data_IF_453633859697
#
_entry.id   IF_453633859697
#
_cell.length_a   1.000
_cell.length_b   1.000
_cell.length_c   1.000
_cell.angle_alpha   90.00
_cell.angle_beta   90.00
_cell.angle_gamma   90.00
#
_symmetry.space_group_name_H-M   'P 1'
#
loop_
_entity.id
_entity.type
_entity.pdbx_description
1 polymer ?
#
# COMPACT_ATOMS: atom_id res chain seq x y z
N UNK A 1 -18.82 3.22 -4.17
CA UNK A 1 -17.81 2.59 -4.93
C UNK A 1 -17.59 3.51 -6.51
N UNK A 2 -16.38 3.69 -6.50
CA UNK A 2 -15.46 4.18 -7.66
C UNK A 2 -15.46 3.56 -9.37
N UNK A 3 -15.69 2.51 -9.34
CA UNK A 3 -15.80 1.99 -10.53
C UNK A 3 -16.49 0.75 -10.34
N UNK A 4 -16.75 -0.18 -11.00
CA UNK A 4 -17.32 -1.22 -11.63
C UNK A 4 -17.24 -1.68 -12.92
N UNK A 5 -16.89 -2.32 -13.17
CA UNK A 5 -16.75 -3.48 -14.71
C UNK A 5 -17.04 -5.07 -14.49
N UNK A 6 -18.06 -4.95 -15.51
CA UNK A 6 -18.31 -6.15 -15.83
C UNK A 6 -17.74 -6.79 -17.19
N UNK A 7 -17.30 -7.80 -17.94
CA UNK A 7 -16.99 -7.79 -19.11
C UNK A 7 -17.72 -9.32 -19.15
N UNK A 8 -17.41 -9.82 -20.38
CA UNK A 8 -17.53 -11.01 -20.80
C UNK A 8 -17.86 -11.21 -22.82
N UNK A 9 -17.37 -11.82 -23.03
CA UNK A 9 -17.46 -11.66 -24.85
C UNK A 9 -18.01 -13.26 -25.21
N UNK A 10 -18.88 -12.82 -26.44
CA UNK A 10 -19.08 -14.18 -27.48
C UNK A 10 -18.44 -14.13 -28.38
N UNK A 11 -18.08 -15.62 -28.89
CA UNK A 11 -16.90 -16.19 -29.66
C UNK A 11 -18.00 -16.94 -31.05
N UNK A 12 -18.67 -16.13 -32.24
CA UNK A 12 -19.02 -16.37 -32.89
C UNK A 12 -18.70 -17.84 -33.93
N UNK A 13 -17.41 -17.77 -33.93
CA UNK A 13 -16.55 -18.76 -34.70
C UNK A 13 -16.15 -20.42 -34.01
N UNK A 14 -16.74 -20.64 -32.78
CA UNK A 14 -16.45 -21.61 -31.71
C UNK A 14 -17.62 -22.75 -31.79
N UNK A 15 -17.37 -23.87 -32.04
CA UNK A 15 -18.42 -24.98 -32.82
C UNK A 15 -18.98 -25.49 -31.26
N UNK A 16 -18.56 -24.83 -30.22
CA UNK A 16 -18.66 -25.60 -28.66
C UNK A 16 -18.43 -23.97 -27.68
N UNK A 17 -18.92 -23.65 -26.14
CA UNK A 17 -18.71 -22.71 -25.27
C UNK A 17 -18.56 -21.56 -26.16
N UNK A 18 -19.11 -21.29 -26.53
CA UNK A 18 -19.22 -19.66 -27.12
C UNK A 18 -19.35 -18.14 -26.43
N UNK A 19 -19.62 -18.49 -24.98
CA UNK A 19 -19.50 -17.24 -23.96
C UNK A 19 -18.39 -17.47 -23.41
N UNK A 20 -17.41 -16.59 -23.17
CA UNK A 20 -16.59 -16.46 -22.27
C UNK A 20 -17.19 -16.74 -20.30
N UNK A 21 -16.17 -17.11 -19.30
CA UNK A 21 -16.59 -16.30 -18.10
C UNK A 21 -16.89 -15.27 -17.85
N UNK A 22 -17.72 -14.41 -17.71
CA UNK A 22 -18.22 -13.12 -16.93
C UNK A 22 -17.02 -12.57 -15.64
N UNK A 23 -16.29 -11.62 -15.62
CA UNK A 23 -15.40 -11.29 -14.87
C UNK A 23 -16.51 -9.67 -14.27
N UNK A 24 -16.35 -9.72 -12.91
CA UNK A 24 -16.75 -8.73 -12.19
C UNK A 24 -15.48 -8.10 -11.87
N UNK A 25 -15.53 -7.00 -11.81
CA UNK A 25 -14.34 -6.02 -11.18
C UNK A 25 -14.80 -4.60 -10.55
N UNK A 26 -14.58 -4.41 -9.32
CA UNK A 26 -14.81 -3.29 -8.74
C UNK A 26 -14.13 -2.37 -7.78
N UNK A 27 -14.01 -1.06 -7.25
CA UNK A 27 -12.85 -0.26 -6.31
C UNK A 27 -13.97 0.53 -6.03
N UNK A 28 -13.86 0.11 -4.32
CA UNK A 28 -14.25 1.39 -3.90
C UNK A 28 -13.88 2.09 -2.92
N UNK A 29 -13.43 3.31 -2.38
CA UNK A 29 -13.10 3.71 -1.18
C UNK A 29 -13.73 4.29 0.16
N UNK A 30 -13.27 3.66 1.06
CA UNK A 30 -14.19 3.70 2.52
C UNK A 30 -13.07 4.63 3.85
N UNK A 31 -13.87 5.54 4.59
CA UNK A 31 -13.16 5.88 5.50
C UNK A 31 -12.40 7.26 5.35
N UNK A 32 -13.17 8.25 4.21
CA UNK A 32 -12.50 9.46 3.56
C UNK A 32 -11.43 8.77 2.56
N UNK A 33 -11.23 7.71 1.69
CA UNK A 33 -10.59 7.63 1.09
C UNK A 33 -9.09 6.86 1.65
N UNK A 34 -9.32 6.38 2.90
CA UNK A 34 -7.94 5.70 3.80
C UNK A 34 -7.66 4.05 3.73
N UNK A 35 -8.84 3.47 3.23
CA UNK A 35 -9.34 2.39 2.93
C UNK A 35 -9.76 2.69 1.41
N UNK A 36 -8.88 1.44 0.81
CA UNK A 36 -9.21 1.34 -0.77
C UNK A 36 -10.37 -0.32 -0.52
N UNK A 37 -10.95 -0.87 -0.73
CA UNK A 37 -11.41 -2.13 -1.63
C UNK A 37 -12.03 -2.62 -3.14
N UNK A 38 -10.71 -3.31 -3.08
CA UNK A 38 -10.98 -3.94 -4.40
C UNK A 38 -12.20 -5.15 -4.77
N UNK A 39 -13.01 -5.51 -5.17
CA UNK A 39 -13.48 -6.58 -5.47
C UNK A 39 -13.44 -7.57 -6.86
N UNK A 40 -13.22 -8.08 -6.83
CA UNK A 40 -12.91 -9.36 -8.42
C UNK A 40 -13.61 -10.65 -7.90
N UNK A 41 -14.97 -10.72 -8.98
CA UNK A 41 -15.66 -11.79 -9.09
C UNK A 41 -15.62 -12.92 -10.67
N UNK A 42 -15.75 -13.85 -10.94
CA UNK A 42 -15.56 -14.55 -11.67
C UNK A 42 -17.11 -15.85 -11.56
N UNK A 43 -17.59 -15.60 -12.87
CA UNK A 43 -18.83 -16.29 -13.31
C UNK A 43 -18.70 -17.01 -14.19
N UNK A 44 -19.21 -18.17 -14.79
CA UNK A 44 -19.33 -19.03 -16.36
C UNK A 44 -20.82 -19.33 -16.28
N UNK A 45 -21.13 -19.10 -17.63
CA UNK A 45 -22.40 -19.54 -18.48
C UNK A 45 -22.76 -21.03 -17.92
N UNK A 46 -21.60 -21.82 -18.56
CA UNK A 46 -21.26 -23.16 -18.40
C UNK A 46 -20.68 -23.78 -17.21
N UNK A 47 -21.94 -25.30 -17.45
CA UNK A 47 -21.75 -26.29 -16.10
C UNK A 47 -20.07 -26.98 -16.25
N UNK A 48 -19.48 -27.25 -15.07
CA UNK A 48 -18.05 -28.14 -14.98
C UNK A 48 -18.56 -30.32 -14.75
N UNK A 49 -18.20 -30.56 -14.95
CA UNK A 49 -17.35 -31.82 -15.08
C UNK A 49 -16.77 -32.22 -14.63
N UNK A 50 -16.61 -33.40 -13.39
CA UNK A 50 -15.36 -34.14 -13.17
C UNK A 50 -15.17 -34.94 -14.03
N UNK A 51 -13.59 -34.46 -14.22
CA UNK A 51 -13.09 -35.67 -15.27
C UNK A 51 -11.61 -35.84 -14.78
N UNK A 52 -11.03 -37.00 -14.56
CA UNK A 52 -9.94 -37.59 -13.75
C UNK A 52 -9.79 -36.56 -12.48
N UNK A 53 -9.90 -35.79 -12.05
CA UNK A 53 -9.92 -34.64 -10.79
C UNK A 53 -9.86 -33.54 -10.89
N UNK A 54 -10.44 -33.50 -12.10
CA UNK A 54 -10.34 -31.64 -12.63
C UNK A 54 -11.69 -31.64 -13.57
N UNK A 55 -11.96 -29.84 -13.20
CA UNK A 55 -13.07 -29.56 -13.82
C UNK A 55 -13.19 -29.38 -15.22
N UNK A 56 -13.73 -29.87 -16.16
CA UNK A 56 -14.12 -29.68 -17.60
C UNK A 56 -14.84 -28.91 -17.55
N UNK A 57 -15.23 -27.82 -18.13
CA UNK A 57 -16.36 -27.26 -19.09
C UNK A 57 -16.89 -27.59 -19.80
N UNK A 58 -17.75 -27.81 -19.60
CA UNK A 58 -19.07 -28.79 -21.27
C UNK A 58 -19.54 -28.22 -21.64
N UNK A 59 -19.99 -28.30 -23.14
CA UNK A 59 -21.35 -27.37 -23.53
C UNK A 59 -22.57 -27.74 -23.03
N UNK A 60 -22.93 -27.18 -21.81
CA UNK A 60 -24.13 -27.22 -20.98
C UNK A 60 -24.44 -25.92 -20.32
N UNK A 61 -25.36 -25.46 -20.35
CA UNK A 61 -25.54 -24.35 -19.37
C UNK A 61 -25.51 -24.82 -17.81
N UNK A 62 -24.79 -24.14 -16.61
CA UNK A 62 -25.42 -23.94 -15.43
C UNK A 62 -26.91 -23.90 -15.11
N UNK A 63 -27.47 -23.19 -16.01
CA UNK A 63 -29.02 -23.12 -15.84
C UNK A 63 -29.65 -24.37 -15.52
N UNK A 64 -29.27 -25.23 -16.96
CA UNK A 64 -30.01 -26.45 -17.20
C UNK A 64 -29.03 -27.52 -15.90
N UNK A 65 -28.00 -27.53 -16.25
CA UNK A 65 -27.60 -28.36 -15.14
C UNK A 65 -27.89 -28.84 -13.38
N UNK A 66 -27.56 -27.45 -12.76
CA UNK A 66 -27.92 -26.69 -11.76
C UNK A 66 -29.01 -25.79 -11.39
N UNK A 67 -29.75 -25.56 -12.01
CA UNK A 67 -30.44 -24.37 -11.88
C UNK A 67 -29.97 -22.82 -11.70
N UNK A 68 -28.71 -22.57 -12.09
CA UNK A 68 -27.74 -21.19 -11.77
C UNK A 68 -27.30 -20.55 -12.57
N UNK A 69 -27.96 -19.05 -12.96
CA UNK A 69 -27.65 -18.58 -14.35
C UNK A 69 -26.27 -18.29 -14.65
N UNK A 70 -25.48 -17.92 -13.98
CA UNK A 70 -24.17 -18.47 -13.84
C UNK A 70 -23.27 -19.40 -12.39
N UNK A 71 -22.17 -20.00 -12.70
CA UNK A 71 -21.83 -20.75 -12.14
C UNK A 71 -20.69 -19.86 -11.41
N UNK A 72 -20.86 -19.69 -9.90
CA UNK A 72 -19.65 -19.19 -9.21
C UNK A 72 -17.92 -19.84 -9.60
N UNK A 73 -17.12 -19.34 -10.12
CA UNK A 73 -15.94 -19.54 -10.19
C UNK A 73 -15.16 -18.98 -9.15
N UNK A 74 -14.67 -17.87 -8.71
CA UNK A 74 -14.29 -17.44 -8.01
C UNK A 74 -14.54 -16.22 -7.31
N UNK A 75 -14.19 -15.87 -6.05
CA UNK A 75 -13.69 -14.53 -5.96
C UNK A 75 -12.92 -13.37 -5.00
N UNK A 76 -12.27 -12.65 -5.11
CA UNK A 76 -11.13 -12.00 -3.98
C UNK A 76 -11.84 -10.55 -4.09
N UNK A 77 -11.53 -10.45 -2.47
CA UNK A 77 -11.77 -9.20 -2.12
C UNK A 77 -10.28 -8.39 -1.67
N UNK A 78 -9.90 -7.75 -1.74
CA UNK A 78 -8.72 -6.92 -1.08
C UNK A 78 -8.79 -5.74 -0.27
N UNK A 79 -8.58 -5.73 1.06
CA UNK A 79 -8.58 -4.13 1.66
C UNK A 79 -7.40 -4.12 1.97
N UNK A 80 -6.83 -2.35 1.36
CA UNK A 80 -5.66 -2.17 1.77
C UNK A 80 -5.71 -0.63 2.04
N UNK A 81 -5.41 -0.91 3.60
CA UNK A 81 -5.75 0.83 4.25
C UNK A 81 -3.87 1.09 4.72
N UNK A 82 -3.93 2.50 4.33
CA UNK A 82 -3.32 3.11 4.43
C UNK A 82 -3.30 4.58 5.37
N UNK A 83 -3.26 4.54 6.46
CA UNK A 83 -3.63 5.94 7.77
C UNK A 83 -2.59 5.91 8.12
N UNK A 84 -2.61 7.12 8.79
CA UNK A 84 -1.51 7.78 9.16
C UNK A 84 -1.86 7.96 11.06
N UNK A 85 -1.14 8.03 11.84
CA UNK A 85 -1.70 8.11 13.46
C UNK A 85 -2.49 9.23 13.72
N UNK A 86 -2.09 10.75 12.90
CA UNK A 86 -2.71 12.11 12.88
C UNK A 86 -4.05 11.51 12.58
N UNK A 87 -4.34 11.23 11.41
CA UNK A 87 -5.96 10.75 11.11
C UNK A 87 -6.39 9.84 12.28
N UNK A 88 -6.05 8.84 12.40
CA UNK A 88 -6.52 7.89 13.66
C UNK A 88 -7.30 9.09 14.49
N UNK A 89 -6.29 9.69 15.00
CA UNK A 89 -6.71 11.00 16.00
C UNK A 89 -7.53 11.39 15.47
N UNK A 90 -7.58 11.71 14.71
CA UNK A 90 -8.70 12.71 13.97
C UNK A 90 -10.26 12.20 13.98
N UNK A 91 -10.29 11.10 13.64
CA UNK A 91 -11.03 10.00 13.29
C UNK A 91 -12.37 9.78 14.86
N UNK A 92 -11.09 9.35 15.70
CA UNK A 92 -11.64 9.05 16.93
C UNK A 92 -11.80 10.20 17.91
N UNK A 93 -11.47 11.45 18.08
CA UNK A 93 -11.88 12.34 18.92
C UNK A 93 -13.15 13.42 17.82
N UNK A 94 -13.47 12.99 16.67
CA UNK A 94 -14.46 13.74 16.13
C UNK A 94 -14.38 14.98 15.91
N UNK A 95 -13.38 15.29 15.62
CA UNK A 95 -12.71 16.81 15.07
C UNK A 95 -12.96 16.35 13.74
N UNK A 96 -14.27 16.62 13.13
CA UNK A 96 -14.62 17.43 11.42
C UNK A 96 -13.65 18.24 11.12
N UNK A 97 -13.13 17.53 9.68
CA UNK A 97 -12.62 18.82 8.96
C UNK A 97 -13.52 19.82 8.82
N UNK A 98 -13.30 20.91 9.93
CA UNK A 98 -14.26 22.27 9.41
C UNK A 98 -13.45 22.63 8.36
N UNK A 99 -13.86 22.89 6.82
CA UNK A 99 -13.41 23.48 6.15
C UNK A 99 -13.57 24.83 6.15
N UNK A 100 -12.40 25.32 6.70
CA UNK A 100 -12.39 26.54 7.07
C UNK A 100 -11.51 27.28 5.88
N UNK A 101 -12.97 28.24 5.28
CA UNK A 101 -12.94 28.88 4.31
C UNK A 101 -11.94 30.06 4.07
N UNK A 102 -11.16 30.60 5.40
CA UNK A 102 -10.37 31.79 5.72
C UNK A 102 -8.94 30.87 5.94
N UNK A 103 -7.70 31.25 5.56
CA UNK A 103 -6.42 30.67 6.11
C UNK A 103 -6.14 31.42 7.11
N UNK A 104 -6.79 32.88 7.43
CA UNK A 104 -5.92 33.57 8.29
C UNK A 104 -7.45 32.77 9.92
N UNK A 105 -8.30 32.33 9.54
CA UNK A 105 -8.94 31.87 10.48
C UNK A 105 -7.77 30.54 11.24
N UNK A 106 -7.89 29.99 10.31
CA UNK A 106 -6.98 28.59 10.78
C UNK A 106 -5.57 29.00 10.98
N UNK A 107 -4.67 29.53 10.21
CA UNK A 107 -3.43 30.25 11.52
C UNK A 107 -3.92 30.84 12.73
N UNK A 108 -5.27 31.66 12.78
CA UNK A 108 -5.23 31.81 14.22
C UNK A 108 -5.48 30.36 15.31
N UNK A 109 -6.38 29.80 15.07
CA UNK A 109 -6.99 28.69 15.92
C UNK A 109 -5.45 27.56 15.65
N UNK A 110 -4.48 27.31 14.79
CA UNK A 110 -3.36 27.12 15.27
C UNK A 110 -2.46 27.38 16.30
N UNK A 111 -2.06 29.23 16.19
CA UNK A 111 -1.88 29.70 17.25
C UNK A 111 -2.28 29.95 18.85
N UNK A 112 -3.94 29.47 18.94
CA UNK A 112 -4.40 29.51 20.51
C UNK A 112 -4.71 28.66 20.70
N UNK A 113 -4.13 26.89 19.72
CA UNK A 113 -4.12 25.79 21.19
C UNK A 113 -3.06 25.54 21.47
N UNK A 114 -2.87 25.27 22.63
CA UNK A 114 -1.60 24.90 23.28
C UNK A 114 -1.28 23.60 22.61
N UNK A 115 0.01 23.36 22.57
CA UNK A 115 0.96 22.39 21.68
C UNK A 115 0.87 21.36 23.16
N UNK A 116 0.00 20.63 23.30
CA UNK A 116 -0.33 19.77 24.26
C UNK A 116 1.05 18.69 23.56
N UNK A 117 2.30 19.33 24.77
CA UNK A 117 3.00 17.83 24.12
C UNK A 117 2.59 16.52 24.68
N UNK A 118 1.49 16.42 24.30
CA UNK A 118 0.95 14.79 24.78
C UNK A 118 1.63 13.81 23.86
N UNK A 119 2.39 12.98 24.02
CA UNK A 119 3.34 11.66 23.69
C UNK A 119 2.80 10.83 22.40
N UNK A 120 1.46 11.36 22.40
CA UNK A 120 1.13 10.89 21.10
C UNK A 120 1.38 11.92 19.57
N UNK A 121 1.33 13.19 20.18
CA UNK A 121 2.27 14.08 19.21
C UNK A 121 3.27 13.42 17.80
N UNK A 122 4.11 13.23 18.72
CA UNK A 122 5.64 12.53 18.44
C UNK A 122 5.03 11.28 17.36
N UNK A 123 4.55 10.98 17.25
CA UNK A 123 3.79 9.65 16.49
C UNK A 123 2.62 9.43 15.09
N UNK A 124 2.52 11.31 15.38
CA UNK A 124 1.60 11.63 14.45
C UNK A 124 1.74 10.95 12.81
N UNK A 125 2.77 11.24 12.44
CA UNK A 125 3.87 10.81 10.97
C UNK A 125 3.69 9.06 10.62
N UNK A 126 3.36 8.22 12.02
CA UNK A 126 3.27 6.83 11.74
C UNK A 126 2.41 6.53 11.13
N UNK A 127 2.44 6.32 9.82
CA UNK A 127 1.91 5.41 8.89
C UNK A 127 1.84 3.97 9.13
N UNK A 128 0.27 3.80 9.72
CA UNK A 128 0.13 2.23 9.47
C UNK A 128 -0.40 1.82 7.95
N UNK A 129 -0.26 0.75 7.53
CA UNK A 129 0.04 0.16 6.69
C UNK A 129 -1.03 -1.17 6.77
N UNK A 130 -2.06 -1.81 6.31
CA UNK A 130 -2.90 -2.86 6.14
C UNK A 130 -3.37 -3.81 5.26
N UNK A 131 -2.50 -4.50 5.13
CA UNK A 131 -3.08 -5.72 3.24
C UNK A 131 -4.16 -6.62 3.85
N UNK A 132 -5.00 -6.83 3.65
CA UNK A 132 -5.51 -8.20 3.92
C UNK A 132 -6.68 -8.71 2.56
N UNK A 133 -6.40 -9.64 1.78
CA UNK A 133 -6.59 -10.39 0.69
C UNK A 133 -7.32 -11.43 1.18
N UNK A 134 -8.76 -11.64 1.02
CA UNK A 134 -9.71 -12.92 0.94
C UNK A 134 -10.28 -13.27 -0.38
N UNK A 135 -10.31 -14.75 -0.29
CA UNK A 135 -10.31 -15.12 -1.31
C UNK A 135 -11.31 -16.55 -1.50
N UNK A 136 -12.33 -16.57 -2.19
CA UNK A 136 -13.55 -17.25 -2.17
C UNK A 136 -13.06 -18.09 -3.46
N UNK A 137 -12.84 -19.66 -3.86
CA UNK A 137 -13.01 -20.36 -4.58
C UNK A 137 -13.98 -21.44 -4.55
N UNK A 138 -14.95 -21.51 -5.81
CA UNK A 138 -15.49 -22.19 -6.02
C UNK A 138 -15.25 -23.41 -6.30
N UNK A 139 -15.39 -25.10 -5.88
CA UNK A 139 -14.72 -26.02 -6.24
C UNK A 139 -15.98 -26.55 -7.29
N UNK A 140 -15.48 -27.48 -8.06
CA UNK A 140 -16.37 -28.17 -9.10
C UNK A 140 -17.04 -29.30 -8.33
N UNK A 141 -17.05 -29.75 -6.81
CA UNK A 141 -18.07 -30.95 -6.28
C UNK A 141 -18.86 -29.89 -5.71
N UNK A 142 -18.54 -28.42 -5.53
CA UNK A 142 -19.91 -27.72 -5.43
C UNK A 142 -19.51 -27.11 -3.94
N UNK A 143 -18.48 -27.62 -3.41
CA UNK A 143 -17.62 -26.53 -1.93
C UNK A 143 -17.33 -25.92 -2.67
N UNK A 144 -17.43 -24.63 -1.47
CA UNK A 144 -16.52 -23.51 -1.23
C UNK A 144 -15.58 -23.03 -0.45
N UNK A 145 -14.29 -22.89 -1.17
CA UNK A 145 -13.45 -22.80 0.00
C UNK A 145 -12.81 -21.50 0.22
N UNK A 146 -12.80 -20.67 1.14
CA UNK A 146 -12.45 -19.33 1.72
C UNK A 146 -11.26 -19.43 2.45
N UNK A 147 -10.19 -18.76 1.78
CA UNK A 147 -8.96 -18.55 2.35
C UNK A 147 -8.35 -16.84 2.41
N UNK A 148 -7.90 -16.69 3.77
CA UNK A 148 -7.24 -15.18 4.03
C UNK A 148 -5.46 -15.96 3.40
N UNK A 149 -5.48 -15.44 2.04
CA UNK A 149 -3.61 -15.49 1.51
C UNK A 149 -2.92 -14.46 1.49
N UNK A 150 -3.16 -13.19 2.21
CA UNK A 150 -2.27 -11.91 2.98
C UNK A 150 -3.41 -11.56 4.33
N UNK A 151 -2.41 -11.27 5.43
CA UNK A 151 -2.80 -11.03 6.09
C UNK A 151 -1.72 -9.85 6.73
N UNK A 152 -1.80 -8.64 6.53
CA UNK A 152 -0.38 -8.29 6.91
C UNK A 152 -0.47 -6.85 7.84
N UNK A 153 0.25 -6.39 8.94
CA UNK A 153 0.03 -4.83 9.65
C UNK A 153 1.29 -4.80 9.07
N UNK A 154 1.98 -3.51 8.88
CA UNK A 154 3.00 -2.64 8.86
C UNK A 154 2.92 -1.05 9.29
N UNK A 155 4.02 -0.60 9.77
CA UNK A 155 4.02 0.13 10.80
C UNK A 155 5.47 1.31 10.37
N UNK A 156 5.60 2.76 10.23
CA UNK A 156 6.70 3.08 9.61
C UNK A 156 6.58 4.55 9.97
N UNK A 157 7.63 5.42 10.49
CA UNK A 157 7.52 6.53 11.00
C UNK A 157 8.58 7.37 11.27
N UNK A 158 8.46 8.81 11.39
CA UNK A 158 10.07 9.71 12.15
C UNK A 158 9.71 10.14 13.25
N UNK A 159 10.49 10.19 14.22
CA UNK A 159 10.21 10.91 15.72
C UNK A 159 11.15 12.02 15.69
N UNK A 160 10.57 13.12 15.54
CA UNK A 160 11.48 14.26 16.15
C UNK A 160 11.71 14.50 17.93
N UNK A 161 12.39 13.98 18.25
CA UNK A 161 12.38 13.71 19.80
C UNK A 161 13.20 15.64 19.99
N UNK A 162 13.88 16.23 19.28
CA UNK A 162 14.23 17.39 19.71
C UNK A 162 14.25 18.23 18.13
N UNK A 163 14.38 19.03 18.03
CA UNK A 163 14.68 20.11 17.14
C UNK A 163 15.80 19.91 16.22
N UNK A 164 16.71 19.24 16.39
CA UNK A 164 18.14 18.67 15.91
C UNK A 164 18.24 16.93 16.23
N UNK A 165 17.22 16.52 16.35
CA UNK A 165 16.92 14.90 16.80
C UNK A 165 16.00 14.53 16.20
N UNK A 166 16.35 13.37 15.00
CA UNK A 166 15.08 12.42 14.64
C UNK A 166 15.23 11.12 14.45
N UNK A 167 14.50 10.51 14.81
CA UNK A 167 14.45 8.91 15.09
C UNK A 167 13.48 8.58 13.82
N UNK A 168 14.30 7.96 12.75
CA UNK A 168 13.04 7.00 11.94
C UNK A 168 12.99 5.63 12.34
N UNK A 169 11.85 5.08 12.30
CA UNK A 169 11.85 3.75 12.25
C UNK A 169 10.87 3.30 11.04
N UNK A 170 11.81 2.20 10.33
CA UNK A 170 10.66 1.38 9.09
C UNK A 170 10.90 -0.14 9.36
N UNK A 171 9.84 -0.12 8.27
CA UNK A 171 9.14 -1.34 8.24
C UNK A 171 9.02 -2.29 9.75
N UNK A 172 8.42 -1.64 10.98
CA UNK A 172 8.02 -2.64 11.41
C UNK A 172 6.79 -3.28 11.77
N UNK A 173 6.29 -4.28 11.75
CA UNK A 173 5.35 -4.88 10.86
C UNK A 173 4.40 -6.74 11.44
N UNK A 174 3.60 -7.08 11.10
CA UNK A 174 3.21 -8.66 11.34
C UNK A 174 2.98 -8.92 10.25
N UNK A 175 2.97 -10.88 9.97
CA UNK A 175 1.99 -11.30 8.55
C UNK A 175 1.31 -12.32 9.86
N UNK A 176 0.64 -11.93 9.92
CA UNK A 176 -1.02 -13.21 10.89
C UNK A 176 -0.97 -14.51 10.01
N UNK A 177 -0.31 -14.20 8.32
CA UNK A 177 -0.70 -15.61 7.69
C UNK A 177 0.66 -16.44 8.02
N UNK A 178 1.74 -16.05 7.83
CA UNK A 178 3.00 -16.50 8.05
C UNK A 178 3.23 -16.93 9.81
N UNK A 179 2.54 -15.79 10.40
CA UNK A 179 2.81 -15.90 11.73
C UNK A 179 4.21 -15.00 12.07
N UNK A 180 4.45 -14.74 10.80
CA UNK A 180 6.10 -14.26 11.66
C UNK A 180 5.56 -12.26 11.85
N UNK A 181 6.86 -11.86 12.55
CA UNK A 181 7.10 -10.69 13.23
C UNK A 181 8.68 -9.67 11.70
N UNK A 182 7.94 -8.89 11.07
CA UNK A 182 8.75 -7.81 10.38
C UNK A 182 9.99 -7.08 11.29
N UNK A 183 10.94 -7.22 11.40
CA UNK A 183 11.94 -6.07 12.33
C UNK A 183 11.60 -5.18 12.07
N UNK A 184 12.01 -3.72 12.43
CA UNK A 184 12.37 -2.62 11.48
C UNK A 184 13.60 -1.90 11.72
N UNK A 185 14.30 -1.44 10.64
CA UNK A 185 15.29 -0.59 10.65
C UNK A 185 14.96 0.76 11.51
N UNK A 186 15.96 0.85 12.27
CA UNK A 186 16.19 2.31 13.21
C UNK A 186 17.18 3.27 12.58
N UNK A 187 16.86 4.24 12.41
CA UNK A 187 17.86 5.49 12.08
C UNK A 187 17.86 6.58 12.86
N UNK A 188 18.96 7.39 13.04
CA UNK A 188 18.98 8.30 13.89
C UNK A 188 19.78 9.04 13.29
N UNK A 189 19.05 10.46 13.33
CA UNK A 189 19.89 11.65 12.95
C UNK A 189 19.74 12.82 13.72
N UNK A 190 21.09 13.33 13.99
CA UNK A 190 21.37 14.62 14.91
C UNK A 190 21.67 15.90 14.20
N UNK A 191 21.65 16.91 14.13
CA UNK A 191 22.06 17.99 13.57
C UNK A 191 22.84 18.60 15.07
N UNK A 192 24.15 18.74 14.32
CA UNK A 192 25.55 19.69 15.30
C UNK A 192 25.36 21.39 14.49
N UNK A 193 24.76 21.77 13.76
CA UNK A 193 24.96 22.75 13.27
C UNK A 193 26.12 22.55 12.46
N UNK A 194 27.13 22.51 12.12
CA UNK A 194 28.30 22.47 11.40
C UNK A 194 28.34 21.00 11.14
N UNK A 195 27.91 19.96 12.01
CA UNK A 195 28.76 18.48 11.51
C UNK A 195 26.75 18.14 11.57
N UNK A 196 26.81 16.76 11.21
CA UNK A 196 26.16 15.78 10.91
C UNK A 196 26.39 14.55 11.42
N UNK A 197 25.23 13.44 12.61
CA UNK A 197 25.89 12.46 13.27
C UNK A 197 24.53 11.86 12.38
N UNK A 198 24.95 10.80 11.78
CA UNK A 198 23.92 9.43 11.35
C UNK A 198 24.04 8.61 12.02
N UNK A 199 23.12 7.40 12.30
CA UNK A 199 23.64 5.86 12.11
C UNK A 199 22.14 5.55 11.96
N UNK A 200 22.55 4.43 11.33
CA UNK A 200 21.43 3.19 11.05
C UNK A 200 21.73 2.09 11.16
N UNK A 201 20.75 1.27 12.06
CA UNK A 201 20.85 0.22 12.51
C UNK A 201 19.22 -0.84 12.28
N UNK A 202 19.67 -2.19 11.59
CA UNK A 202 19.34 -3.24 11.36
C UNK A 202 19.80 -3.95 12.19
N UNK A 203 18.71 -4.40 13.22
CA UNK A 203 18.63 -5.42 14.72
C UNK A 203 18.79 -6.60 14.18
N UNK A 204 18.25 -7.38 13.33
CA UNK A 204 17.95 -8.37 12.78
C UNK A 204 18.93 -8.78 11.59
N UNK A 205 19.66 -8.13 10.85
CA UNK A 205 20.82 -8.10 10.09
C UNK A 205 22.08 -8.19 10.57
N UNK A 206 22.18 -7.46 12.09
CA UNK A 206 23.30 -7.32 12.68
C UNK A 206 24.56 -6.18 12.11
N UNK A 207 23.79 -5.60 11.35
CA UNK A 207 24.10 -4.48 10.54
C UNK A 207 24.18 -3.27 10.93
N UNK A 208 25.30 -2.54 11.10
CA UNK A 208 24.59 -0.97 11.71
C UNK A 208 25.90 0.10 10.75
N UNK A 209 25.30 1.04 10.70
CA UNK A 209 26.37 2.12 9.91
C UNK A 209 26.32 3.34 10.55
N UNK A 210 27.21 4.22 11.10
CA UNK A 210 27.67 5.25 11.79
C UNK A 210 28.63 6.06 10.84
N UNK A 211 28.10 7.53 10.73
CA UNK A 211 29.03 8.78 10.49
C UNK A 211 28.79 10.24 11.07
N UNK A 212 30.28 10.63 11.48
CA UNK A 212 29.79 12.15 11.65
C UNK A 212 30.69 12.99 10.32
N UNK A 213 29.73 14.04 9.46
CA UNK A 213 30.92 14.99 9.03
C UNK A 213 30.08 15.76 8.74
N UNK A 214 31.26 16.69 8.48
CA UNK A 214 31.04 18.59 8.64
C UNK A 214 29.92 18.67 7.66
N UNK A 215 28.72 19.20 8.19
CA UNK A 215 27.65 19.82 6.93
C UNK A 215 28.58 20.44 5.90
N UNK A 216 28.09 20.15 4.77
CA UNK A 216 28.37 20.74 3.73
C UNK A 216 27.86 21.99 3.73
N UNK A 217 29.11 23.51 3.88
CA UNK A 217 28.25 24.22 3.74
C UNK A 217 27.49 24.87 2.68
N UNK A 218 26.62 25.96 2.59
CA UNK A 218 26.15 26.05 1.58
C UNK A 218 27.19 27.37 0.76
N UNK A 219 28.13 26.86 0.50
CA UNK A 219 29.28 27.39 -0.66
C UNK A 219 28.95 26.86 -1.99
N UNK A 220 27.98 27.54 -2.64
CA UNK A 220 27.50 27.60 -3.42
C UNK A 220 27.99 28.86 -4.86
N UNK A 221 29.03 29.89 -3.45
CA UNK A 221 29.69 30.94 -4.11
C UNK A 221 31.14 30.82 -4.53
N UNK A 222 31.61 29.43 -4.90
CA UNK A 222 33.17 29.09 -5.51
C UNK A 222 32.94 27.60 -5.95
N UNK A 223 31.93 27.20 -6.86
CA UNK A 223 32.37 26.11 -7.46
C UNK A 223 33.12 26.98 -8.81
N UNK A 224 33.91 26.85 -9.08
CA UNK A 224 34.54 27.49 -10.30
C UNK A 224 35.31 25.87 -10.82
N UNK A 225 34.20 25.73 -11.85
CA UNK A 225 34.32 24.24 -13.15
C UNK A 225 35.72 24.73 -13.92
N UNK A 226 36.81 24.34 -13.19
CA UNK A 226 38.19 24.23 -13.82
C UNK A 226 37.95 22.88 -15.31
N UNK A 227 37.08 23.31 -16.26
CA UNK A 227 37.46 22.05 -17.21
C UNK A 227 38.68 22.37 -18.15
N UNK A 228 39.68 21.60 -17.33
CA UNK A 228 40.85 21.85 -18.57
C UNK A 228 40.16 20.91 -19.31
N UNK A 229 39.94 21.19 -20.50
CA UNK A 229 39.73 20.63 -21.62
C UNK A 229 41.19 20.75 -22.40
N UNK A 230 41.90 19.72 -22.39
CA UNK A 230 43.45 19.62 -23.77
C UNK A 230 42.26 18.80 -24.75
N UNK A 231 41.77 20.33 -25.63
CA UNK A 231 41.94 19.92 -27.22
C UNK A 231 42.58 19.48 -27.67
N UNK A 232 43.58 18.26 -27.79
CA UNK A 232 44.54 18.18 -28.64
C UNK A 232 44.47 17.87 -30.34
N UNK A 233 44.14 19.29 -30.33
CA UNK A 233 44.64 19.33 -32.07
C UNK A 233 45.34 19.11 -32.98
N UNK A 234 45.39 17.76 -33.52
CA UNK A 234 46.28 17.62 -34.61
C UNK A 234 45.06 16.60 -35.53
N UNK A 235 44.87 17.29 -36.28
CA UNK A 235 44.45 17.31 -37.60
C UNK A 235 45.68 16.38 -39.29
N UNK A 236 45.59 14.81 -39.24
CA UNK A 236 47.05 14.88 -40.63
C UNK A 236 47.20 13.39 -40.59
N UNK A 237 45.94 12.94 -41.32
CA UNK A 237 46.47 11.75 -42.33
C UNK A 237 46.45 9.85 -41.41
#
# INVERSE_FOLDING_TARGET
>A
FDNIVVSGNYNFAADSLNFSPVNISGTTRLAKGMTTVGLRAQFDPYAVEEVNGRAKRINEFAWNRDGKLLRFVNAQARFTTNITVGKIRALFMGQEEEVVEDPLVEEAKRLEEPEETDFLSLFENFRIGHNLVFDWEGLPDGRDTFRISTHSINCQGSIALTDNWNINIGNFGYDFVRKGITYPSVGFSRDLHCWEMGMNWQPTRGTYSFFIQVRPGTLDFLKIPYNRNNIDARSGF
#
